data_IF_713966994461
#
_entry.id   IF_713966994461
#
_cell.length_a   1.000
_cell.length_b   1.000
_cell.length_c   1.000
_cell.angle_alpha   90.00
_cell.angle_beta   90.00
_cell.angle_gamma   90.00
#
_symmetry.space_group_name_H-M   'P 1'
#
loop_
_entity.id
_entity.type
_entity.pdbx_description
1 polymer ?
#
# COMPACT_ATOMS: atom_id res chain seq x y z
N UNK A 1 60.54 117.61 -88.05
CA UNK A 1 61.93 118.05 -88.60
C UNK A 1 63.22 116.92 -88.16
N UNK A 2 63.39 116.84 -89.23
CA UNK A 2 64.45 115.78 -89.40
C UNK A 2 66.05 115.66 -88.70
N UNK A 3 66.58 114.46 -88.65
CA UNK A 3 68.12 114.22 -88.15
C UNK A 3 68.42 113.86 -86.84
N UNK A 4 69.36 112.97 -86.67
CA UNK A 4 70.12 112.11 -87.47
C UNK A 4 70.45 110.83 -86.55
N UNK A 5 70.59 109.05 -87.14
CA UNK A 5 71.61 108.54 -87.58
C UNK A 5 72.52 108.28 -86.24
N UNK A 6 73.11 107.05 -85.85
CA UNK A 6 74.13 106.57 -85.97
C UNK A 6 73.87 105.01 -85.01
N UNK A 7 74.36 104.14 -86.13
CA UNK A 7 74.89 102.34 -85.74
C UNK A 7 76.03 102.28 -85.32
N UNK A 8 76.66 101.14 -85.53
CA UNK A 8 76.53 99.84 -84.23
C UNK A 8 77.57 99.32 -83.27
N UNK A 9 77.96 98.38 -82.66
CA UNK A 9 79.06 96.97 -83.13
C UNK A 9 79.77 96.95 -81.75
N UNK A 10 80.37 95.76 -80.50
CA UNK A 10 80.17 94.68 -81.61
C UNK A 10 80.67 93.52 -80.24
N UNK A 11 80.67 92.38 -79.87
CA UNK A 11 81.54 91.71 -79.45
C UNK A 11 81.79 90.95 -77.70
N UNK A 12 81.01 90.50 -77.52
CA UNK A 12 81.99 88.74 -76.55
C UNK A 12 82.15 89.03 -74.97
N UNK A 13 81.00 88.86 -74.30
CA UNK A 13 81.96 87.42 -73.03
C UNK A 13 81.11 86.70 -72.40
N UNK A 14 81.06 85.50 -72.62
CA UNK A 14 80.49 84.01 -71.70
C UNK A 14 80.13 84.27 -70.10
N UNK A 15 79.39 83.74 -70.00
CA UNK A 15 79.73 82.87 -68.58
C UNK A 15 78.40 82.40 -68.05
N UNK A 16 78.63 80.95 -67.49
CA UNK A 16 78.15 80.29 -66.70
C UNK A 16 76.54 80.21 -65.78
N UNK A 17 75.48 79.87 -66.21
CA UNK A 17 74.74 80.58 -64.81
C UNK A 17 74.02 79.00 -64.64
N UNK A 18 73.80 78.58 -63.18
CA UNK A 18 73.61 77.09 -62.59
C UNK A 18 71.70 77.67 -62.27
N UNK A 19 71.02 76.17 -62.74
CA UNK A 19 69.74 76.43 -62.12
C UNK A 19 69.48 76.23 -60.69
N UNK A 20 69.50 77.86 -59.87
CA UNK A 20 69.17 77.71 -58.30
C UNK A 20 67.63 78.35 -58.21
N UNK A 21 66.46 77.27 -57.58
CA UNK A 21 65.20 77.28 -57.38
C UNK A 21 65.26 78.59 -56.23
N UNK A 22 64.65 79.16 -56.27
CA UNK A 22 64.69 80.48 -55.30
C UNK A 22 64.40 80.14 -54.11
N UNK A 23 64.92 80.87 -52.92
CA UNK A 23 64.79 80.34 -51.65
C UNK A 23 63.47 80.29 -50.58
N UNK A 24 62.79 81.17 -51.51
CA UNK A 24 61.09 81.60 -51.11
C UNK A 24 60.71 79.83 -51.37
N UNK A 25 60.35 79.74 -52.59
CA UNK A 25 59.60 79.14 -52.87
C UNK A 25 60.28 77.53 -51.73
N UNK A 26 61.45 76.88 -51.56
CA UNK A 26 62.09 76.46 -50.75
C UNK A 26 61.43 75.96 -49.08
N UNK A 27 61.24 77.52 -48.83
CA UNK A 27 60.81 77.40 -47.44
C UNK A 27 59.84 76.89 -47.12
N UNK A 28 58.41 77.70 -48.39
CA UNK A 28 57.40 77.13 -48.19
C UNK A 28 56.89 76.28 -48.17
N UNK A 29 57.56 75.41 -49.30
CA UNK A 29 57.43 73.56 -49.49
C UNK A 29 57.74 73.37 -47.94
N UNK A 30 58.81 73.51 -47.56
CA UNK A 30 59.46 73.31 -46.60
C UNK A 30 58.19 73.12 -45.19
N UNK A 31 57.93 74.37 -45.00
CA UNK A 31 56.67 74.83 -44.25
C UNK A 31 55.15 73.81 -44.34
N UNK A 32 54.94 73.50 -45.37
CA UNK A 32 53.61 72.85 -46.12
C UNK A 32 54.15 71.65 -45.96
N UNK A 33 55.11 71.00 -46.62
CA UNK A 33 55.87 69.58 -45.62
C UNK A 33 55.57 69.29 -44.20
N UNK A 34 56.21 70.32 -43.38
CA UNK A 34 56.59 70.09 -42.02
C UNK A 34 54.81 70.03 -41.45
N UNK A 35 53.69 70.75 -41.83
CA UNK A 35 52.39 70.85 -41.90
C UNK A 35 51.75 69.28 -41.94
N UNK A 36 52.08 69.16 -43.07
CA UNK A 36 51.78 67.59 -43.94
C UNK A 36 51.88 66.59 -43.04
N UNK A 37 53.18 66.34 -42.42
CA UNK A 37 53.88 65.81 -41.64
C UNK A 37 53.31 65.67 -40.31
N UNK A 38 53.08 66.83 -39.18
CA UNK A 38 52.47 67.51 -37.92
C UNK A 38 51.12 67.05 -38.34
N UNK A 39 50.31 66.76 -39.67
CA UNK A 39 48.71 67.00 -39.71
C UNK A 39 48.70 65.24 -39.95
N UNK A 40 49.61 64.61 -40.44
CA UNK A 40 49.34 62.83 -40.55
C UNK A 40 50.17 62.24 -39.26
N UNK A 41 50.61 62.77 -38.29
CA UNK A 41 51.23 62.33 -37.18
C UNK A 41 49.74 62.53 -36.22
N UNK A 42 48.72 63.75 -36.39
CA UNK A 42 47.56 63.89 -35.72
C UNK A 42 47.14 62.85 -36.11
N UNK A 43 46.52 62.99 -37.07
CA UNK A 43 45.24 61.80 -37.51
C UNK A 43 46.03 60.33 -37.45
N UNK A 44 47.09 59.84 -37.88
CA UNK A 44 47.52 59.04 -36.45
C UNK A 44 47.28 58.53 -34.99
N UNK A 45 47.49 59.49 -34.65
CA UNK A 45 47.54 59.62 -33.37
C UNK A 45 46.37 59.36 -32.93
N UNK A 46 45.24 60.16 -33.72
CA UNK A 46 43.57 59.37 -33.71
C UNK A 46 42.66 58.61 -33.97
N UNK A 47 43.59 57.73 -35.19
CA UNK A 47 42.93 56.98 -35.38
C UNK A 47 43.42 55.53 -34.30
N UNK A 48 45.00 55.66 -34.34
CA UNK A 48 45.53 54.45 -32.53
C UNK A 48 44.47 54.86 -31.92
N UNK A 49 43.92 55.92 -31.36
CA UNK A 49 42.94 56.14 -30.16
C UNK A 49 41.93 55.21 -30.75
N UNK A 50 41.16 55.80 -31.57
CA UNK A 50 39.94 55.04 -31.91
C UNK A 50 40.08 53.28 -32.30
N UNK A 51 40.94 53.20 -33.01
CA UNK A 51 41.47 51.42 -33.16
C UNK A 51 40.92 51.48 -31.41
N UNK A 52 41.86 51.68 -30.47
CA UNK A 52 41.64 51.40 -29.19
C UNK A 52 40.44 51.68 -28.05
N UNK A 53 39.89 52.24 -28.52
CA UNK A 53 38.29 52.35 -28.01
C UNK A 53 37.78 51.41 -28.69
N UNK A 54 37.65 51.41 -30.14
CA UNK A 54 36.44 50.35 -31.01
C UNK A 54 37.34 49.00 -30.27
N UNK A 55 38.54 48.22 -29.86
CA UNK A 55 38.98 47.16 -28.79
C UNK A 55 38.18 46.70 -28.14
N UNK A 56 38.33 48.16 -26.64
CA UNK A 56 37.56 48.17 -25.33
C UNK A 56 36.20 48.00 -25.31
N UNK A 57 35.66 48.98 -26.61
CA UNK A 57 34.12 48.47 -26.53
C UNK A 57 33.62 46.89 -27.25
N UNK A 58 34.09 46.51 -28.06
CA UNK A 58 34.58 45.15 -28.62
C UNK A 58 34.36 44.01 -27.32
N UNK A 59 35.18 43.85 -26.63
CA UNK A 59 35.63 43.62 -25.58
C UNK A 59 34.45 43.74 -24.46
N UNK A 60 34.09 44.83 -24.25
CA UNK A 60 32.74 45.08 -23.73
C UNK A 60 31.40 44.08 -24.28
N UNK A 61 31.32 44.30 -25.45
CA UNK A 61 30.15 43.71 -26.19
C UNK A 61 30.00 42.74 -26.05
N UNK A 62 31.37 41.64 -26.44
CA UNK A 62 31.66 40.25 -26.26
C UNK A 62 31.09 39.59 -24.37
N UNK A 63 31.24 40.69 -23.60
CA UNK A 63 31.41 40.38 -22.64
C UNK A 63 30.04 40.39 -21.56
N UNK A 64 29.37 40.78 -22.29
CA UNK A 64 27.74 41.60 -22.25
C UNK A 64 27.07 40.38 -22.51
N UNK A 65 27.31 39.99 -24.10
CA UNK A 65 26.77 38.72 -24.84
C UNK A 65 26.87 37.59 -23.75
N UNK A 66 28.42 36.95 -23.70
CA UNK A 66 28.81 36.46 -22.86
C UNK A 66 27.62 36.36 -21.69
N UNK A 67 27.56 37.32 -20.65
CA UNK A 67 26.71 37.47 -19.54
C UNK A 67 25.39 37.16 -19.92
N UNK A 68 24.59 37.61 -20.53
CA UNK A 68 23.42 37.62 -21.26
C UNK A 68 23.22 36.03 -22.12
N UNK A 69 23.90 35.54 -22.25
CA UNK A 69 23.98 33.90 -23.10
C UNK A 69 23.91 33.07 -21.17
N UNK A 70 24.87 33.29 -20.50
CA UNK A 70 25.20 33.10 -19.18
C UNK A 70 23.40 33.13 -18.57
N UNK A 71 23.18 34.27 -18.31
CA UNK A 71 21.45 34.48 -17.43
C UNK A 71 20.41 33.78 -18.31
N UNK A 72 20.69 33.96 -19.57
CA UNK A 72 19.58 33.06 -20.38
C UNK A 72 19.38 31.34 -20.27
N UNK A 73 20.79 31.18 -19.86
CA UNK A 73 20.87 29.49 -19.80
C UNK A 73 20.38 29.54 -18.07
N UNK A 74 20.92 29.76 -17.21
CA UNK A 74 20.25 30.66 -15.82
C UNK A 74 18.66 30.46 -15.31
N UNK A 75 18.28 31.28 -16.13
CA UNK A 75 16.24 31.49 -16.71
C UNK A 75 16.24 29.94 -16.82
N UNK A 76 16.92 29.42 -17.65
CA UNK A 76 15.92 27.98 -18.32
C UNK A 76 16.40 27.30 -17.31
N UNK A 77 17.29 26.95 -16.56
CA UNK A 77 17.98 26.04 -15.74
C UNK A 77 16.50 26.09 -14.78
N UNK A 78 16.41 26.96 -14.08
CA UNK A 78 15.41 27.55 -13.08
C UNK A 78 14.00 27.34 -13.47
N UNK A 79 13.78 27.67 -14.76
CA UNK A 79 12.37 26.79 -15.34
C UNK A 79 12.42 25.29 -15.37
N UNK A 80 13.00 24.92 -16.01
CA UNK A 80 12.99 23.73 -15.97
C UNK A 80 13.43 23.18 -14.43
N UNK A 81 14.04 23.40 -13.72
CA UNK A 81 13.59 23.13 -12.12
C UNK A 81 12.36 23.28 -11.27
N UNK A 82 11.83 24.31 -11.93
CA UNK A 82 10.32 24.59 -11.42
C UNK A 82 8.80 23.95 -12.02
N UNK A 83 9.51 23.17 -13.44
CA UNK A 83 8.84 22.49 -13.86
C UNK A 83 8.45 21.22 -13.36
N UNK A 84 9.71 20.78 -13.30
CA UNK A 84 10.09 18.98 -12.22
C UNK A 84 9.79 19.37 -11.25
N UNK A 85 9.56 20.53 -9.95
CA UNK A 85 8.88 20.32 -9.14
C UNK A 85 7.44 20.53 -8.74
N UNK A 86 6.65 21.18 -9.67
CA UNK A 86 5.40 21.38 -9.72
C UNK A 86 4.94 20.00 -10.61
N UNK A 87 5.59 19.29 -11.31
CA UNK A 87 5.11 17.62 -11.61
C UNK A 87 5.45 17.11 -10.85
N UNK A 88 6.58 16.42 -9.87
CA UNK A 88 6.78 16.08 -8.84
C UNK A 88 5.55 16.18 -7.69
N UNK A 89 5.35 17.48 -7.49
CA UNK A 89 4.16 18.18 -6.36
C UNK A 89 3.22 17.10 -6.64
N UNK A 90 2.61 17.20 -8.28
CA UNK A 90 1.48 16.61 -8.75
C UNK A 90 1.19 15.43 -8.65
N UNK A 91 2.23 14.79 -8.68
CA UNK A 91 2.16 13.34 -8.80
C UNK A 91 2.51 12.97 -7.51
N UNK A 92 3.12 13.08 -6.32
CA UNK A 92 2.89 13.02 -4.82
C UNK A 92 1.45 13.20 -4.16
N UNK A 93 0.47 14.25 -5.03
CA UNK A 93 -0.78 14.83 -4.53
C UNK A 93 -1.40 13.38 -4.90
N UNK A 94 -1.64 13.12 -6.40
CA UNK A 94 -2.35 11.58 -7.07
C UNK A 94 -1.56 10.46 -6.30
N UNK A 95 -0.52 9.75 -6.05
CA UNK A 95 0.10 9.23 -4.83
C UNK A 95 -0.69 9.11 -3.68
N UNK A 96 -0.56 10.35 -2.81
CA UNK A 96 -1.81 10.18 -1.59
C UNK A 96 -3.22 10.16 -1.95
N UNK A 97 -3.69 10.77 -3.02
CA UNK A 97 -5.17 10.29 -2.79
C UNK A 97 -5.44 8.82 -3.13
N UNK A 98 -4.76 8.09 -3.84
CA UNK A 98 -4.67 6.75 -3.89
C UNK A 98 -4.47 6.24 -2.71
N UNK A 99 -3.26 6.38 -1.86
CA UNK A 99 -2.89 6.07 -0.33
C UNK A 99 -4.47 6.25 0.57
N UNK A 100 -5.10 6.96 0.23
CA UNK A 100 -6.09 7.56 0.96
C UNK A 100 -7.47 6.79 0.25
N UNK A 101 -7.85 6.59 -0.56
CA UNK A 101 -8.50 5.85 -1.14
C UNK A 101 -8.37 3.90 -0.73
N UNK A 102 -7.05 3.35 -0.95
CA UNK A 102 -7.04 2.13 -0.09
C UNK A 102 -6.59 2.32 1.39
N UNK A 103 -5.92 3.54 2.22
CA UNK A 103 -7.15 3.42 3.76
C UNK A 103 -8.64 3.18 3.60
N UNK A 104 -9.17 4.00 3.18
CA UNK A 104 -10.57 4.17 3.22
C UNK A 104 -11.45 2.69 2.99
N UNK A 105 -11.10 2.05 1.82
CA UNK A 105 -11.47 1.29 1.65
C UNK A 105 -10.85 -0.17 2.60
N UNK A 106 -9.66 0.14 2.92
CA UNK A 106 -9.32 -0.99 4.49
C UNK A 106 -10.29 -0.67 5.86
N UNK A 107 -10.43 0.57 6.30
CA UNK A 107 -10.91 0.98 7.11
C UNK A 107 -12.84 0.86 6.86
N UNK A 108 -12.92 0.41 5.83
CA UNK A 108 -14.69 0.13 6.01
C UNK A 108 -14.35 -1.81 5.90
N UNK A 109 -13.30 -2.37 5.70
CA UNK A 109 -12.98 -4.05 5.31
C UNK A 109 -12.94 -4.25 6.75
N UNK A 110 -12.18 -3.33 7.80
CA UNK A 110 -11.74 -3.38 9.47
C UNK A 110 -13.62 -3.34 10.23
N UNK A 111 -14.04 -2.15 9.73
CA UNK A 111 -15.13 -2.27 10.26
C UNK A 111 -16.15 -3.06 10.51
N UNK A 112 -16.58 -3.98 8.65
CA UNK A 112 -17.65 -4.84 8.70
C UNK A 112 -16.97 -6.15 9.37
N UNK A 113 -15.34 -6.58 9.55
CA UNK A 113 -15.11 -7.26 10.21
C UNK A 113 -15.34 -7.31 11.86
N UNK A 114 -14.99 -6.43 12.07
CA UNK A 114 -15.72 -5.93 13.93
C UNK A 114 -16.73 -5.63 13.96
N UNK A 115 -17.66 -5.48 13.16
CA UNK A 115 -19.38 -5.74 13.42
C UNK A 115 -19.75 -6.93 13.41
N UNK A 116 -19.18 -7.94 12.45
CA UNK A 116 -18.91 -9.53 12.27
C UNK A 116 -19.18 -9.81 13.53
N UNK A 117 -17.31 -9.79 14.01
CA UNK A 117 -17.65 -10.55 15.03
C UNK A 117 -18.02 -9.55 16.96
N UNK A 118 -18.30 -8.54 16.44
CA UNK A 118 -19.20 -8.28 17.56
C UNK A 118 -20.65 -9.16 17.70
N UNK A 119 -21.39 -9.04 16.61
CA UNK A 119 -22.27 -9.63 16.26
C UNK A 119 -22.51 -11.27 16.78
N UNK A 120 -21.25 -11.77 16.31
CA UNK A 120 -21.05 -13.38 16.81
C UNK A 120 -20.51 -13.33 18.22
N UNK A 121 -20.04 -12.32 18.73
CA UNK A 121 -19.79 -12.55 20.17
C UNK A 121 -21.14 -12.23 21.23
N UNK A 122 -21.92 -11.16 20.48
CA UNK A 122 -22.89 -11.10 21.54
C UNK A 122 -24.13 -12.52 21.16
N UNK A 123 -24.27 -13.08 20.55
CA UNK A 123 -24.87 -14.64 20.41
C UNK A 123 -24.70 -15.14 20.60
N UNK A 124 -23.17 -15.60 21.00
CA UNK A 124 -22.47 -16.65 21.83
C UNK A 124 -22.95 -16.40 23.17
N UNK A 125 -23.02 -15.20 23.63
CA UNK A 125 -23.10 -14.63 25.23
C UNK A 125 -24.52 -15.17 25.49
N UNK A 126 -25.66 -14.53 24.32
CA UNK A 126 -27.26 -14.94 24.59
C UNK A 126 -26.98 -16.00 24.70
N UNK A 127 -26.60 -17.14 23.62
CA UNK A 127 -26.51 -18.63 23.78
C UNK A 127 -26.17 -19.50 25.38
N UNK A 128 -24.35 -19.19 25.19
CA UNK A 128 -24.49 -19.55 26.85
C UNK A 128 -24.93 -19.00 28.15
N UNK A 129 -25.84 -17.60 28.04
CA UNK A 129 -26.20 -17.50 28.94
C UNK A 129 -27.60 -18.16 29.50
N UNK A 130 -28.61 -18.14 27.97
CA UNK A 130 -30.07 -18.75 27.62
C UNK A 130 -29.74 -20.04 28.26
N UNK A 131 -28.57 -21.26 27.59
CA UNK A 131 -28.52 -22.44 28.45
C UNK A 131 -28.02 -22.52 29.46
N UNK A 132 -27.23 -21.92 29.94
CA UNK A 132 -26.59 -22.07 31.70
C UNK A 132 -27.83 -21.92 32.47
N UNK A 133 -29.05 -21.02 32.27
CA UNK A 133 -30.29 -20.56 33.15
C UNK A 133 -31.02 -21.80 32.96
N UNK A 134 -31.01 -22.56 32.06
CA UNK A 134 -32.46 -23.44 31.64
C UNK A 134 -31.90 -24.62 32.88
N UNK A 135 -30.27 -24.87 32.62
CA UNK A 135 -30.05 -26.00 33.44
C UNK A 135 -30.34 -26.19 34.64
N UNK A 136 -31.06 -27.34 35.71
CA UNK A 136 -30.91 -27.66 37.23
C UNK A 136 -29.30 -27.58 37.53
N UNK A 137 -29.24 -27.95 38.70
CA UNK A 137 -28.07 -27.96 39.46
C UNK A 137 -27.38 -28.96 39.63
N UNK A 138 -28.71 -30.05 39.09
CA UNK A 138 -28.11 -31.81 38.77
C UNK A 138 -27.35 -31.78 37.14
N UNK A 139 -27.89 -31.41 36.22
CA UNK A 139 -27.78 -31.34 35.09
C UNK A 139 -26.16 -30.44 34.91
N UNK A 140 -25.96 -29.29 35.41
CA UNK A 140 -24.77 -28.51 35.60
C UNK A 140 -23.45 -29.45 36.03
N UNK A 141 -23.94 -30.45 36.53
CA UNK A 141 -23.10 -31.59 36.54
C UNK A 141 -22.41 -32.19 35.99
N UNK A 142 -22.82 -32.97 34.60
CA UNK A 142 -22.96 -32.91 33.61
C UNK A 142 -22.75 -32.79 32.44
N UNK A 143 -22.94 -31.43 32.21
CA UNK A 143 -22.88 -30.29 31.13
C UNK A 143 -22.35 -29.52 31.72
N UNK A 144 -20.98 -29.21 31.15
CA UNK A 144 -20.21 -28.02 30.75
C UNK A 144 -20.60 -27.54 29.06
N UNK A 145 -20.47 -25.85 29.44
CA UNK A 145 -20.68 -25.13 28.45
C UNK A 145 -19.25 -24.29 28.08
N UNK A 146 -18.75 -24.34 27.41
CA UNK A 146 -17.72 -22.98 26.64
C UNK A 146 -17.58 -22.84 25.49
N UNK A 147 -17.00 -21.40 25.21
CA UNK A 147 -17.31 -20.72 24.03
C UNK A 147 -15.91 -20.30 23.70
N UNK A 148 -15.09 -20.85 22.52
CA UNK A 148 -13.59 -20.96 22.02
C UNK A 148 -13.62 -20.75 20.54
N UNK A 149 -13.12 -19.30 20.56
CA UNK A 149 -12.98 -18.17 19.05
C UNK A 149 -14.32 -18.05 18.66
N UNK A 150 -15.14 -18.11 19.45
CA UNK A 150 -16.54 -17.52 18.53
C UNK A 150 -17.63 -18.91 18.81
N UNK A 151 -17.10 -20.15 18.70
CA UNK A 151 -17.96 -20.90 18.83
C UNK A 151 -18.68 -21.89 20.32
N UNK A 152 -19.67 -22.10 20.43
CA UNK A 152 -20.35 -22.52 21.37
C UNK A 152 -19.78 -23.85 21.86
N UNK A 153 -19.43 -24.67 22.74
CA UNK A 153 -19.24 -26.06 22.69
C UNK A 153 -20.20 -26.49 24.15
N UNK A 154 -20.81 -27.52 23.61
CA UNK A 154 -21.46 -28.09 25.16
C UNK A 154 -21.37 -29.67 25.31
N UNK A 155 -20.49 -29.91 26.18
CA UNK A 155 -19.96 -30.90 26.28
C UNK A 155 -20.74 -31.96 27.47
N UNK A 156 -21.57 -32.75 27.03
CA UNK A 156 -22.59 -33.71 27.89
C UNK A 156 -21.53 -34.88 28.12
N UNK A 157 -21.93 -35.51 29.93
CA UNK A 157 -20.92 -36.64 29.77
C UNK A 157 -21.84 -38.00 29.57
N UNK A 158 -21.49 -38.96 28.99
CA UNK A 158 -21.55 -40.39 28.90
C UNK A 158 -22.39 -40.58 29.45
N UNK A 159 -22.61 -40.42 31.06
CA UNK A 159 -23.02 -41.06 31.48
C UNK A 159 -24.65 -40.45 31.99
N UNK A 160 -25.10 -39.35 31.93
CA UNK A 160 -26.06 -38.35 31.64
C UNK A 160 -26.79 -39.33 29.84
N UNK A 161 -26.11 -38.86 29.18
CA UNK A 161 -26.57 -38.97 27.44
C UNK A 161 -27.09 -40.32 27.12
N UNK A 162 -26.26 -41.15 27.85
CA UNK A 162 -26.49 -42.91 27.28
C UNK A 162 -26.81 -43.77 28.45
N UNK A 163 -27.47 -44.77 28.24
CA UNK A 163 -27.75 -46.08 29.06
C UNK A 163 -26.21 -47.05 29.11
N UNK A 164 -25.60 -47.56 29.68
CA UNK A 164 -24.37 -47.89 30.67
C UNK A 164 -24.08 -48.98 29.43
N UNK A 165 -22.53 -48.52 29.07
CA UNK A 165 -21.95 -49.35 27.80
C UNK A 165 -22.69 -49.21 26.78
N UNK A 166 -23.80 -48.28 26.47
CA UNK A 166 -24.20 -48.71 24.80
C UNK A 166 -24.09 -46.44 23.74
N UNK A 167 -25.14 -47.32 23.02
CA UNK A 167 -25.19 -45.71 22.42
C UNK A 167 -26.81 -45.06 22.74
N UNK A 168 -27.95 -45.93 22.75
CA UNK A 168 -28.89 -45.51 23.37
C UNK A 168 -28.96 -44.26 24.43
N UNK A 169 -29.72 -43.26 23.94
CA UNK A 169 -30.02 -42.22 24.85
C UNK A 169 -31.03 -42.43 25.61
N UNK A 170 -30.17 -41.98 26.96
CA UNK A 170 -30.96 -42.19 28.27
C UNK A 170 -32.49 -41.47 28.65
N UNK A 171 -33.14 -42.21 29.39
CA UNK A 171 -34.70 -41.40 29.85
C UNK A 171 -34.01 -40.13 30.69
N UNK A 172 -32.52 -39.53 31.08
CA UNK A 172 -32.50 -38.88 31.96
C UNK A 172 -31.81 -37.88 31.15
N UNK A 173 -31.48 -38.11 29.62
CA UNK A 173 -31.22 -36.90 28.52
C UNK A 173 -32.20 -36.01 28.04
N UNK A 174 -33.31 -36.83 28.36
CA UNK A 174 -34.21 -35.96 27.35
C UNK A 174 -34.35 -34.78 27.88
N UNK A 175 -34.89 -34.11 29.13
CA UNK A 175 -34.87 -33.16 29.94
C UNK A 175 -34.03 -31.85 29.37
N UNK A 176 -32.45 -32.47 29.35
CA UNK A 176 -31.58 -31.64 28.74
C UNK A 176 -31.32 -31.13 27.06
N UNK A 177 -31.83 -32.90 26.71
CA UNK A 177 -31.69 -32.91 24.88
C UNK A 177 -32.48 -31.32 24.79
N UNK A 178 -33.95 -31.92 25.42
CA UNK A 178 -35.61 -30.93 25.22
C UNK A 178 -34.79 -29.51 25.21
N UNK A 179 -33.87 -29.08 26.11
CA UNK A 179 -33.47 -27.30 26.37
C UNK A 179 -32.87 -26.96 25.05
N UNK A 180 -31.49 -28.06 25.26
CA UNK A 180 -30.75 -27.81 24.26
C UNK A 180 -31.26 -27.68 22.41
N UNK A 181 -32.16 -28.43 22.17
CA UNK A 181 -33.12 -28.34 20.71
C UNK A 181 -33.70 -26.98 21.13
N UNK A 182 -34.11 -26.82 21.61
CA UNK A 182 -34.65 -25.10 21.65
C UNK A 182 -34.00 -24.28 21.43
N UNK A 183 -33.12 -24.15 21.88
CA UNK A 183 -31.60 -23.10 21.94
C UNK A 183 -31.33 -23.55 20.37
N UNK A 184 -30.84 -24.77 19.81
CA UNK A 184 -30.59 -24.62 18.11
C UNK A 184 -31.60 -24.40 17.47
N UNK A 185 -33.02 -24.11 17.74
CA UNK A 185 -34.00 -23.70 16.90
C UNK A 185 -34.48 -22.47 17.38
N UNK A 186 -33.74 -22.24 18.13
CA UNK A 186 -34.27 -20.29 18.32
C UNK A 186 -33.28 -19.69 17.48
N UNK A 187 -32.25 -20.25 17.30
CA UNK A 187 -30.94 -19.94 16.59
C UNK A 187 -30.64 -20.65 15.06
N UNK A 188 -31.52 -20.63 13.95
CA UNK A 188 -31.89 -21.53 12.78
C UNK A 188 -30.87 -21.14 11.59
N UNK A 189 -29.88 -19.78 12.06
CA UNK A 189 -28.58 -19.87 10.85
C UNK A 189 -27.85 -20.74 11.37
N UNK A 190 -27.37 -21.53 12.41
CA UNK A 190 -26.35 -22.16 12.88
C UNK A 190 -26.06 -23.70 12.03
N UNK A 191 -25.11 -24.10 11.91
CA UNK A 191 -25.01 -25.19 12.20
C UNK A 191 -24.65 -25.98 13.31
N UNK A 192 -25.01 -27.31 13.41
CA UNK A 192 -24.73 -27.87 14.27
C UNK A 192 -23.98 -29.11 13.85
N UNK A 193 -22.81 -29.25 14.70
CA UNK A 193 -22.19 -30.93 14.69
C UNK A 193 -21.68 -31.38 16.45
N UNK A 194 -22.30 -32.78 16.10
CA UNK A 194 -21.95 -33.68 16.85
C UNK A 194 -20.93 -33.99 17.26
N UNK A 195 -19.99 -34.59 18.09
CA UNK A 195 -19.33 -35.48 18.51
C UNK A 195 -18.97 -36.33 19.34
N UNK A 196 -18.83 -37.59 18.59
CA UNK A 196 -18.75 -38.57 20.13
C UNK A 196 -17.03 -38.05 20.15
N UNK A 197 -16.86 -39.01 21.65
CA UNK A 197 -15.50 -39.56 22.03
C UNK A 197 -16.11 -39.98 23.27
N UNK A 198 -14.47 -41.24 23.24
CA UNK A 198 -14.20 -42.16 24.33
C UNK A 198 -13.20 -42.03 24.70
N UNK A 199 -13.02 -42.57 26.35
CA UNK A 199 -11.69 -43.44 26.89
C UNK A 199 -11.04 -43.78 25.92
N UNK A 200 -9.71 -44.39 26.13
CA UNK A 200 -9.13 -45.33 26.11
C UNK A 200 -9.24 -46.87 26.10
N UNK A 201 -10.58 -46.84 26.46
CA UNK A 201 -10.73 -48.57 27.14
C UNK A 201 -11.22 -49.24 25.95
N UNK A 202 -10.85 -50.01 25.46
CA UNK A 202 -11.17 -50.99 24.14
C UNK A 202 -13.15 -51.46 23.88
N UNK A 203 -13.49 -51.13 23.05
CA UNK A 203 -15.09 -51.73 23.21
C UNK A 203 -15.22 -53.24 23.00
N UNK A 204 -15.08 -54.26 23.46
CA UNK A 204 -15.18 -55.16 23.46
C UNK A 204 -16.88 -56.17 23.48
N UNK A 205 -17.54 -55.65 23.88
CA UNK A 205 -18.87 -55.91 24.82
C UNK A 205 -20.44 -55.70 23.96
N UNK A 206 -20.03 -54.80 22.80
CA UNK A 206 -21.42 -54.45 22.01
C UNK A 206 -21.27 -54.78 20.31
N UNK A 207 -21.95 -55.90 19.65
CA UNK A 207 -22.16 -56.58 18.92
C UNK A 207 -22.14 -55.47 17.58
N UNK A 208 -21.56 -55.97 16.63
CA UNK A 208 -21.51 -55.12 15.64
C UNK A 208 -20.67 -53.51 15.61
N UNK A 209 -20.07 -53.20 16.26
CA UNK A 209 -19.25 -52.35 16.69
C UNK A 209 -17.42 -52.72 16.98
N UNK A 210 -16.69 -52.27 16.11
CA UNK A 210 -15.53 -52.66 15.96
C UNK A 210 -14.33 -52.05 17.16
N UNK A 211 -14.95 -50.74 16.89
CA UNK A 211 -13.62 -50.35 17.85
C UNK A 211 -14.35 -48.81 18.51
N UNK A 212 -13.34 -47.90 19.22
CA UNK A 212 -13.67 -46.71 19.80
C UNK A 212 -14.23 -45.43 18.65
N UNK A 213 -13.67 -45.70 17.37
CA UNK A 213 -14.35 -44.78 16.75
C UNK A 213 -15.94 -45.09 16.19
N UNK A 214 -16.11 -46.48 15.58
CA UNK A 214 -17.64 -46.81 15.65
C UNK A 214 -18.67 -46.84 16.90
N UNK A 215 -18.42 -46.81 18.20
CA UNK A 215 -19.16 -46.22 19.10
C UNK A 215 -19.13 -44.82 19.14
N UNK A 216 -18.17 -44.33 19.33
CA UNK A 216 -18.26 -42.73 19.11
C UNK A 216 -18.79 -42.01 17.77
N UNK A 217 -18.90 -42.43 16.95
CA UNK A 217 -20.10 -42.41 15.76
C UNK A 217 -21.26 -42.25 15.98
N UNK A 218 -21.59 -43.91 16.40
CA UNK A 218 -23.01 -44.11 16.63
C UNK A 218 -23.93 -43.23 17.82
N UNK A 219 -22.59 -42.68 18.70
CA UNK A 219 -23.05 -41.91 20.14
C UNK A 219 -23.94 -40.55 19.33
N UNK A 220 -22.76 -40.16 18.95
CA UNK A 220 -23.21 -39.12 17.64
C UNK A 220 -24.37 -38.99 17.04
N UNK A 221 -24.04 -39.88 16.31
CA UNK A 221 -25.53 -40.23 15.25
C UNK A 221 -26.47 -40.15 16.08
N UNK A 222 -26.89 -40.75 17.45
CA UNK A 222 -28.01 -41.72 18.07
C UNK A 222 -28.57 -39.82 18.53
N UNK A 223 -27.83 -38.72 19.02
CA UNK A 223 -27.75 -37.88 19.38
C UNK A 223 -28.33 -36.58 18.30
N UNK A 224 -28.22 -37.08 16.86
CA UNK A 224 -28.65 -36.33 16.12
C UNK A 224 -30.15 -37.35 15.48
N UNK A 225 -30.11 -38.17 15.46
CA UNK A 225 -31.69 -38.76 15.59
C UNK A 225 -32.61 -38.73 16.60
N UNK A 226 -31.87 -38.31 18.48
CA UNK A 226 -32.97 -37.55 18.88
C UNK A 226 -33.11 -36.02 18.43
N UNK A 227 -32.26 -34.92 18.26
CA UNK A 227 -32.80 -33.92 17.90
C UNK A 227 -33.81 -33.59 16.74
N UNK A 228 -34.08 -34.58 15.36
CA UNK A 228 -34.43 -34.93 14.52
C UNK A 228 -35.22 -35.08 14.94
N UNK A 229 -35.33 -36.56 15.16
CA UNK A 229 -37.24 -37.08 15.05
C UNK A 229 -37.89 -36.58 15.86
N UNK A 230 -37.56 -36.52 17.69
CA UNK A 230 -38.31 -36.17 18.86
C UNK A 230 -38.49 -34.78 18.88
N UNK A 231 -36.92 -33.52 18.71
CA UNK A 231 -37.30 -32.70 18.86
C UNK A 231 -37.53 -31.35 17.45
N UNK A 232 -37.30 -32.07 16.31
CA UNK A 232 -37.46 -31.13 15.65
C UNK A 232 -36.78 -30.28 14.82
N UNK A 233 -35.41 -30.45 15.10
CA UNK A 233 -34.64 -29.91 14.23
C UNK A 233 -33.90 -29.85 12.95
N UNK A 234 -33.93 -29.32 12.34
CA UNK A 234 -33.79 -28.99 11.06
C UNK A 234 -32.59 -29.92 10.42
N UNK A 235 -33.15 -31.57 10.25
CA UNK A 235 -31.75 -32.36 9.30
C UNK A 235 -30.99 -31.70 8.12
N UNK A 236 -30.78 -30.62 7.79
CA UNK A 236 -29.66 -29.95 6.82
C UNK A 236 -28.84 -29.75 7.58
N UNK A 237 -29.12 -29.03 9.10
CA UNK A 237 -28.01 -28.36 10.02
C UNK A 237 -27.08 -29.08 11.24
N UNK A 238 -27.66 -30.78 10.77
CA UNK A 238 -27.04 -31.68 11.39
C UNK A 238 -26.19 -32.70 11.07
N UNK A 239 -24.91 -32.25 11.65
CA UNK A 239 -23.66 -33.40 11.65
C UNK A 239 -23.27 -34.40 12.16
N UNK A 240 -23.18 -35.54 12.18
CA UNK A 240 -22.81 -36.44 13.15
C UNK A 240 -21.15 -36.82 13.13
N UNK A 241 -20.35 -36.84 13.58
CA UNK A 241 -19.03 -37.08 13.47
C UNK A 241 -18.30 -38.18 15.01
N UNK A 242 -17.54 -39.41 14.99
CA UNK A 242 -17.14 -39.85 15.55
C UNK A 242 -15.23 -39.64 16.04
N UNK A 243 -14.92 -38.80 16.99
CA UNK A 243 -13.13 -38.59 17.54
C UNK A 243 -12.67 -40.35 17.68
N UNK A 244 -13.29 -40.78 18.40
CA UNK A 244 -12.82 -42.28 19.03
C UNK A 244 -12.13 -41.79 20.64
N UNK A 245 -10.91 -42.59 20.86
CA UNK A 245 -10.17 -41.99 21.81
C UNK A 245 -9.00 -40.74 21.43
N UNK A 246 -8.90 -40.76 19.97
CA UNK A 246 -7.84 -39.83 19.80
C UNK A 246 -8.12 -38.17 20.28
N UNK A 247 -9.44 -37.82 20.86
CA UNK A 247 -8.98 -36.48 21.60
C UNK A 247 -9.45 -36.30 23.28
N UNK A 248 -8.46 -36.83 24.02
CA UNK A 248 -8.46 -36.82 25.46
C UNK A 248 -8.71 -35.09 26.05
N UNK A 249 -9.45 -35.09 26.89
CA UNK A 249 -9.22 -34.00 27.45
C UNK A 249 -9.12 -33.90 28.75
N UNK A 250 -8.29 -34.94 29.51
CA UNK A 250 -8.45 -35.71 30.63
C UNK A 250 -7.04 -36.64 30.70
N UNK A 251 -6.28 -37.06 31.56
CA UNK A 251 -5.76 -38.02 31.73
C UNK A 251 -6.80 -39.69 31.61
N UNK A 252 -6.49 -40.36 30.89
CA UNK A 252 -6.66 -41.53 30.71
C UNK A 252 -6.35 -42.57 31.83
N UNK A 253 -5.24 -42.49 32.56
CA UNK A 253 -4.89 -43.45 33.51
C UNK A 253 -5.85 -43.05 34.86
N UNK A 254 -6.74 -42.32 35.07
CA UNK A 254 -7.53 -42.09 36.13
C UNK A 254 -9.25 -42.33 36.29
N UNK A 255 -10.05 -42.72 36.70
CA UNK A 255 -11.15 -43.47 36.55
C UNK A 255 -11.83 -42.08 35.89
N UNK A 256 -11.50 -40.78 36.70
CA UNK A 256 -12.45 -39.64 36.84
C UNK A 256 -11.92 -39.15 35.55
N UNK A 257 -10.78 -39.06 35.09
CA UNK A 257 -10.15 -38.48 33.54
C UNK A 257 -11.22 -39.50 32.32
N UNK A 258 -11.24 -40.50 32.12
CA UNK A 258 -11.35 -41.91 31.48
C UNK A 258 -13.20 -41.01 31.54
N UNK A 259 -13.71 -40.57 32.57
CA UNK A 259 -15.01 -40.25 32.60
C UNK A 259 -15.24 -39.30 32.08
N UNK A 260 -14.06 -37.87 32.00
CA UNK A 260 -14.42 -36.65 31.26
C UNK A 260 -14.25 -37.42 29.71
N UNK A 261 -13.29 -38.03 29.33
CA UNK A 261 -12.97 -38.39 27.68
C UNK A 261 -14.50 -38.92 27.13
N UNK A 262 -14.81 -39.52 27.80
CA UNK A 262 -16.52 -40.34 27.39
C UNK A 262 -17.40 -38.93 27.25
N UNK A 263 -17.32 -38.47 26.53
CA UNK A 263 -18.41 -37.18 26.49
C UNK A 263 -18.83 -37.38 24.53
N UNK A 264 -19.84 -36.75 24.59
CA UNK A 264 -20.59 -35.74 23.48
C UNK A 264 -20.60 -34.53 23.40
N UNK A 265 -20.16 -33.86 22.35
CA UNK A 265 -20.05 -32.19 22.08
C UNK A 265 -21.16 -32.10 21.09
N UNK A 266 -22.10 -30.87 21.19
CA UNK A 266 -23.11 -30.47 20.70
C UNK A 266 -22.00 -29.11 20.19
N UNK A 267 -21.56 -29.00 19.06
CA UNK A 267 -20.48 -27.35 18.34
C UNK A 267 -21.62 -26.99 17.94
N UNK A 268 -22.01 -25.70 18.06
CA UNK A 268 -22.93 -24.32 17.24
C UNK A 268 -22.16 -23.66 16.76
N UNK A 269 -21.83 -24.04 15.49
CA UNK A 269 -20.78 -23.12 14.17
C UNK A 269 -21.43 -21.89 13.57
N UNK A 270 -21.23 -21.10 13.33
CA UNK A 270 -21.41 -19.98 12.44
C UNK A 270 -21.30 -20.86 10.44
N UNK A 271 -22.39 -20.65 9.98
CA UNK A 271 -22.01 -21.77 8.61
C UNK A 271 -21.05 -20.95 7.64
N UNK A 272 -20.79 -22.26 7.34
CA UNK A 272 -19.17 -21.74 6.52
C UNK A 272 -19.02 -20.73 5.35
N UNK A 273 -20.57 -20.91 4.86
CA UNK A 273 -20.81 -19.74 3.34
C UNK A 273 -20.84 -18.65 4.08
N UNK A 274 -21.09 -18.21 5.14
CA UNK A 274 -21.28 -16.55 6.06
C UNK A 274 -19.76 -16.44 6.16
N UNK A 275 -18.87 -17.15 6.65
CA UNK A 275 -17.31 -17.19 6.67
C UNK A 275 -16.44 -16.83 5.54
N UNK A 276 -17.01 -17.63 4.14
CA UNK A 276 -16.28 -17.25 2.81
C UNK A 276 -16.93 -16.25 2.06
N UNK A 277 -18.15 -16.01 2.79
CA UNK A 277 -18.73 -14.24 1.94
C UNK A 277 -18.00 -12.97 2.86
N UNK A 278 -17.41 -13.48 4.48
CA UNK A 278 -16.59 -12.39 5.01
C UNK A 278 -15.17 -12.09 4.46
N UNK A 279 -14.51 -13.07 3.98
CA UNK A 279 -13.37 -13.43 3.29
C UNK A 279 -13.43 -12.97 1.74
N UNK A 280 -14.15 -13.64 0.96
CA UNK A 280 -14.35 -13.56 -0.42
C UNK A 280 -15.11 -11.79 -0.88
N UNK A 281 -15.06 -11.36 0.26
CA UNK A 281 -15.14 -9.23 -0.14
C UNK A 281 -14.11 -8.77 0.54
N UNK A 282 -12.82 -9.45 0.45
CA UNK A 282 -11.34 -8.53 0.29
C UNK A 282 -11.45 -7.93 -0.56
N UNK A 283 -11.38 -6.45 -0.55
CA UNK A 283 -11.07 -5.01 -1.54
C UNK A 283 -10.17 -6.08 -2.82
N UNK A 284 -11.16 -6.36 -3.87
CA UNK A 284 -10.77 -6.34 -5.11
C UNK A 284 -9.46 -5.15 -5.64
N UNK A 285 -8.00 -5.83 -5.42
CA UNK A 285 -7.36 -4.45 -6.04
C UNK A 285 -7.48 -4.80 -7.75
N UNK A 286 -8.44 -3.77 -7.90
CA UNK A 286 -8.47 -3.30 -9.37
C UNK A 286 -6.96 -2.69 -9.96
N UNK A 287 -6.49 -4.11 -10.51
CA UNK A 287 -5.65 -4.20 -11.21
C UNK A 287 -5.88 -2.84 -12.07
N UNK A 288 -5.78 -1.92 -12.55
CA UNK A 288 -5.95 -1.12 -13.31
C UNK A 288 -4.38 -0.44 -13.87
#
# INVERSE_FOLDING_TARGET
MKFLKFIPALLLAAIVIPGCVSSKKYKQLQADYNRLDSNTRDMRGKYLLSERNLAVTTNRVKSLEEQLSAERSNLKSLQDALDKCLNSSSQGNVNISKLVDEINSSNKYIQQLVNAKNKSDSLNMVLTNNLTRSLSQSEMQDVDVQVLKGVVYISLSDNMLYKSGSFEISDKADATLAKISKIIKDYSNYDVLIEGNTDNVPVASIKGIRNNWDLSALRASSVVQALQTKYGVDPKRLTAGGRGEYNPIADNSTAAGKAKNRRTQIIITPKLDQFMDLIGKAPETDKK
#
